data_IF_504722160899
#
_entry.id   IF_504722160899
#
_cell.length_a   1.000
_cell.length_b   1.000
_cell.length_c   1.000
_cell.angle_alpha   90.00
_cell.angle_beta   90.00
_cell.angle_gamma   90.00
#
_symmetry.space_group_name_H-M   'P 1'
#
loop_
_entity.id
_entity.type
_entity.pdbx_description
1 polymer ?
#
# COMPACT_ATOMS: atom_id res chain seq x y z
N UNK A 1 10.44 32.53 -21.97
CA UNK A 1 10.24 31.93 -20.80
C UNK A 1 8.86 32.51 -20.68
N UNK A 2 7.88 31.68 -20.40
CA UNK A 2 6.09 32.24 -19.88
C UNK A 2 6.71 32.14 -18.39
N UNK A 3 6.48 33.55 -18.01
CA UNK A 3 6.27 34.20 -16.71
C UNK A 3 5.08 33.77 -16.19
N UNK A 4 4.89 32.56 -14.94
CA UNK A 4 3.51 32.74 -15.05
C UNK A 4 3.24 33.63 -13.96
N UNK A 5 2.18 34.31 -14.19
CA UNK A 5 1.96 35.82 -13.41
C UNK A 5 1.16 34.81 -11.94
N UNK A 6 1.71 34.81 -10.99
CA UNK A 6 1.03 33.87 -9.86
C UNK A 6 -0.41 34.91 -9.43
N UNK A 7 -1.37 34.42 -9.54
CA UNK A 7 -2.56 34.60 -9.03
C UNK A 7 -2.32 34.29 -7.97
N UNK A 8 -2.52 35.14 -6.60
CA UNK A 8 -2.27 35.03 -5.29
C UNK A 8 -3.49 34.32 -4.89
N UNK A 9 -3.86 33.06 -4.70
CA UNK A 9 -4.65 32.30 -4.38
C UNK A 9 -4.61 31.96 -2.98
N UNK A 10 -4.94 31.61 -1.98
CA UNK A 10 -5.16 31.61 -0.73
C UNK A 10 -4.88 29.84 -0.54
N UNK A 11 -5.07 29.39 -1.42
CA UNK A 11 -4.82 27.97 -1.83
C UNK A 11 -3.36 27.44 -1.13
N UNK A 12 -2.97 26.45 -0.41
CA UNK A 12 -1.85 25.99 0.02
C UNK A 12 -1.72 24.29 -1.26
N UNK A 13 -0.69 24.59 -2.36
CA UNK A 13 -0.19 24.06 -2.92
C UNK A 13 0.83 22.84 -2.37
N UNK A 14 0.15 21.60 -2.14
CA UNK A 14 1.35 20.39 -1.38
C UNK A 14 2.09 20.17 -2.30
N UNK A 15 3.70 19.92 -1.39
CA UNK A 15 4.76 19.31 -1.84
C UNK A 15 4.60 18.22 -3.06
N UNK A 16 4.92 17.48 -4.04
CA UNK A 16 4.82 16.20 -3.86
C UNK A 16 5.32 15.21 -2.68
N UNK A 17 4.65 14.46 -2.78
CA UNK A 17 5.16 13.44 -1.60
C UNK A 17 4.78 11.72 -1.93
N UNK A 18 5.85 11.24 -1.52
CA UNK A 18 6.02 10.15 -2.04
C UNK A 18 5.01 8.55 -1.21
N UNK A 19 4.70 9.25 -0.15
CA UNK A 19 3.17 8.65 0.75
C UNK A 19 2.59 8.31 -0.14
N UNK A 20 1.74 8.48 -0.94
CA UNK A 20 0.96 7.70 -1.63
C UNK A 20 0.72 6.61 -2.19
N UNK A 21 2.23 6.95 -2.75
CA UNK A 21 2.79 5.38 -3.72
C UNK A 21 3.26 4.17 -2.66
N UNK A 22 3.70 4.51 -1.54
CA UNK A 22 4.77 3.67 -0.35
C UNK A 22 3.07 2.81 -0.22
N UNK A 23 1.91 4.32 0.25
CA UNK A 23 0.65 3.35 0.57
C UNK A 23 -0.32 2.25 -0.22
N UNK A 24 -0.22 2.58 -1.17
CA UNK A 24 -0.85 1.92 -2.34
C UNK A 24 -0.29 0.57 -2.97
N UNK A 25 0.87 0.64 -2.66
CA UNK A 25 1.72 -0.66 -2.36
C UNK A 25 1.60 -1.44 -1.47
N UNK A 26 1.43 -0.81 -0.12
CA UNK A 26 1.12 -1.76 1.31
C UNK A 26 -0.09 -2.19 0.91
N UNK A 27 -1.13 -1.36 0.89
CA UNK A 27 -2.58 -1.53 0.53
C UNK A 27 -3.01 -2.73 -0.59
N UNK A 28 -1.95 -3.03 -1.39
CA UNK A 28 -2.05 -3.75 -2.60
C UNK A 28 -1.45 -5.20 -2.40
N UNK A 29 -0.46 -4.72 -1.13
CA UNK A 29 -0.07 -6.53 -0.64
C UNK A 29 -0.46 -6.78 1.09
N UNK A 30 -1.23 -6.23 1.27
CA UNK A 30 -2.37 -6.67 2.10
C UNK A 30 -3.89 -7.09 1.96
N UNK A 31 -4.00 -6.94 0.81
CA UNK A 31 -5.60 -7.41 0.08
C UNK A 31 -4.72 -8.39 -0.34
N UNK A 32 -3.43 -8.56 -1.19
CA UNK A 32 -3.19 -10.27 -1.54
C UNK A 32 -2.85 -10.88 -0.29
N UNK A 33 -2.32 -10.51 1.23
CA UNK A 33 -2.30 -11.71 1.73
C UNK A 33 -3.32 -11.40 2.67
N UNK A 34 -4.26 -10.76 2.49
CA UNK A 34 -5.59 -11.22 3.10
C UNK A 34 -6.25 -12.41 2.65
N UNK A 35 -6.39 -12.33 1.49
CA UNK A 35 -6.58 -13.94 -0.12
C UNK A 35 -5.94 -14.67 0.60
N UNK A 36 -4.40 -15.01 0.88
CA UNK A 36 -4.16 -15.76 0.92
C UNK A 36 -4.56 -16.82 2.50
N UNK A 37 -4.51 -15.94 3.21
CA UNK A 37 -4.77 -15.77 5.26
C UNK A 37 -5.86 -16.82 5.00
N UNK A 38 -7.28 -16.21 4.39
CA UNK A 38 -8.35 -16.37 4.24
C UNK A 38 -8.51 -18.03 3.65
N UNK A 39 -7.91 -18.27 2.86
CA UNK A 39 -7.63 -19.83 2.16
C UNK A 39 -7.40 -20.48 3.14
N UNK A 40 -6.26 -20.01 3.82
CA UNK A 40 -4.96 -20.76 4.49
C UNK A 40 -6.07 -21.65 5.55
N UNK A 41 -6.62 -20.42 6.11
CA UNK A 41 -7.78 -20.77 7.14
C UNK A 41 -8.94 -21.67 7.00
N UNK A 42 -9.09 -22.03 5.31
CA UNK A 42 -10.17 -22.67 5.01
C UNK A 42 -9.75 -24.18 4.80
N UNK A 43 -8.19 -24.32 4.94
CA UNK A 43 -7.71 -25.59 4.81
C UNK A 43 -7.14 -25.87 3.27
N UNK A 44 -6.79 -24.73 2.50
CA UNK A 44 -6.70 -24.76 1.54
C UNK A 44 -5.23 -24.64 0.94
N UNK A 45 -4.68 -25.34 -0.39
CA UNK A 45 -3.60 -25.45 -0.82
C UNK A 45 -2.91 -23.76 -0.77
N UNK A 46 -3.34 -23.09 -0.48
CA UNK A 46 -3.35 -21.84 -0.88
C UNK A 46 -3.39 -20.84 -2.38
N UNK A 47 -2.70 -19.72 -2.84
CA UNK A 47 -3.50 -19.06 -3.86
C UNK A 47 -1.97 -19.40 -4.88
N UNK A 48 -1.90 -19.47 -6.61
CA UNK A 48 -1.01 -19.84 -7.30
C UNK A 48 -1.03 -18.27 -7.68
N UNK A 49 -0.02 -18.03 -7.87
CA UNK A 49 0.68 -16.37 -8.36
C UNK A 49 1.56 -16.72 -9.12
N UNK A 50 1.61 -16.09 -10.67
CA UNK A 50 2.74 -16.11 -11.48
C UNK A 50 3.04 -17.69 -11.78
N UNK A 51 2.58 -18.95 -11.30
CA UNK A 51 2.69 -20.25 -11.44
C UNK A 51 3.62 -20.58 -10.08
N UNK A 52 3.70 -19.93 -9.39
CA UNK A 52 4.16 -20.04 -8.17
C UNK A 52 2.95 -20.15 -6.64
N UNK A 53 3.18 -21.35 -6.25
CA UNK A 53 2.14 -21.74 -5.30
C UNK A 53 2.27 -21.20 -3.84
N UNK A 54 1.80 -19.94 -3.34
CA UNK A 54 2.25 -19.74 -2.25
C UNK A 54 0.71 -19.56 -1.07
N UNK A 55 1.30 -20.36 0.09
CA UNK A 55 0.89 -20.96 1.40
C UNK A 55 1.51 -20.11 2.20
N UNK A 56 1.15 -18.85 3.09
CA UNK A 56 2.22 -17.76 3.72
C UNK A 56 1.07 -17.63 4.68
N UNK A 57 0.42 -18.97 5.32
CA UNK A 57 -0.26 -18.06 6.12
C UNK A 57 -0.95 -16.35 6.28
N UNK A 58 -0.87 -15.89 7.96
CA UNK A 58 -1.32 -14.22 7.98
C UNK A 58 0.35 -13.82 7.40
N UNK A 59 1.20 -14.33 7.31
CA UNK A 59 2.20 -13.11 7.13
C UNK A 59 2.60 -12.21 6.13
N UNK A 60 2.42 -12.24 4.38
CA UNK A 60 1.45 -11.43 3.70
C UNK A 60 0.80 -10.36 4.24
N UNK A 61 0.20 -10.64 4.95
CA UNK A 61 -1.34 -9.43 5.61
C UNK A 61 -0.42 -9.16 6.42
N UNK A 62 0.13 -9.44 7.16
CA UNK A 62 1.17 -8.57 8.52
C UNK A 62 2.33 -7.89 7.92
N UNK A 63 2.66 -8.50 6.62
CA UNK A 63 3.89 -7.15 5.93
C UNK A 63 2.98 -6.05 5.20
N UNK A 64 1.97 -6.20 4.47
CA UNK A 64 1.51 -5.25 4.18
C UNK A 64 0.55 -4.30 5.01
N UNK A 65 -0.12 -4.96 6.77
CA UNK A 65 -0.34 -3.74 7.47
C UNK A 65 0.80 -3.16 8.09
N UNK A 66 1.89 -3.55 7.87
CA UNK A 66 3.31 -3.12 8.60
C UNK A 66 3.73 -2.15 7.40
N UNK A 67 3.63 -2.05 6.48
CA UNK A 67 3.90 -0.65 5.53
C UNK A 67 2.70 0.10 5.23
N UNK A 68 1.56 -0.39 5.71
CA UNK A 68 0.28 0.41 6.12
C UNK A 68 0.29 1.74 7.39
N UNK A 69 1.30 0.91 8.12
CA UNK A 69 1.05 1.79 9.32
C UNK A 69 2.59 2.40 9.45
N UNK A 70 3.71 2.03 8.40
CA UNK A 70 4.64 2.83 8.44
C UNK A 70 4.24 3.98 7.88
N UNK A 71 3.53 3.82 6.33
CA UNK A 71 2.61 5.22 5.15
C UNK A 71 2.47 5.95 6.70
N UNK A 72 1.38 5.73 7.45
CA UNK A 72 0.71 6.48 7.99
C UNK A 72 1.43 7.37 8.87
N UNK A 73 2.39 6.66 9.70
CA UNK A 73 3.30 7.49 10.62
C UNK A 73 3.91 8.53 9.65
N UNK A 74 4.37 8.23 8.96
CA UNK A 74 5.40 8.85 7.70
C UNK A 74 4.62 10.51 7.51
N UNK A 75 3.46 9.90 6.73
CA UNK A 75 2.75 11.02 6.28
C UNK A 75 1.66 12.14 7.56
N UNK A 76 1.96 11.20 8.65
CA UNK A 76 1.01 12.10 9.77
C UNK A 76 1.90 12.86 11.03
N UNK A 77 3.27 12.82 10.36
CA UNK A 77 4.17 13.52 11.14
C UNK A 77 4.55 15.18 10.67
#
# INVERSE_FOLDING_TARGET
MATQDEVKHDYHLVEPSAWPLIGSIGAFVMAIGAIIYMRTLKGDAGITILGVQMNAGPWVLLAGLAIIIYTMIGWWR
#
